data_IF_009416205503
#
_entry.id   IF_009416205503
#
_cell.length_a   1.000
_cell.length_b   1.000
_cell.length_c   1.000
_cell.angle_alpha   90.00
_cell.angle_beta   90.00
_cell.angle_gamma   90.00
#
_symmetry.space_group_name_H-M   'P 1'
#
loop_
_entity.id
_entity.type
_entity.pdbx_description
1 polymer ?
#
# COMPACT_ATOMS: atom_id res chain seq x y z
N UNK A 1 14.07 3.71 -16.29
CA UNK A 1 12.67 3.39 -14.83
C UNK A 1 13.06 2.43 -14.11
N UNK A 2 13.33 2.94 -12.62
CA UNK A 2 13.53 2.00 -11.77
C UNK A 2 13.14 0.36 -12.02
N UNK A 3 13.82 -0.88 -11.61
CA UNK A 3 13.44 -1.70 -12.20
C UNK A 3 12.17 -2.23 -11.50
N UNK A 4 11.93 -1.19 -10.13
CA UNK A 4 11.14 -2.06 -9.41
C UNK A 4 9.32 -1.77 -9.50
N UNK A 5 9.68 -0.33 -10.35
CA UNK A 5 8.09 0.54 -10.49
C UNK A 5 7.61 0.07 -11.42
N UNK A 6 6.59 -1.13 -11.61
CA UNK A 6 5.40 -1.81 -12.13
C UNK A 6 5.11 -0.76 -13.59
N UNK A 7 4.99 -1.03 -14.42
CA UNK A 7 3.99 0.24 -15.64
C UNK A 7 2.69 0.48 -15.53
N UNK A 8 2.20 -1.00 -14.80
CA UNK A 8 0.69 -0.99 -14.08
C UNK A 8 0.22 0.24 -13.02
N UNK A 9 0.87 -0.09 -12.15
CA UNK A 9 1.18 1.05 -10.71
C UNK A 9 1.01 2.16 -11.25
N UNK A 10 2.37 2.79 -12.11
CA UNK A 10 2.67 4.21 -12.28
C UNK A 10 1.60 4.43 -13.29
N UNK A 11 1.01 3.51 -14.07
CA UNK A 11 0.04 4.33 -15.12
C UNK A 11 -1.26 4.45 -13.85
N UNK A 12 -2.24 3.93 -13.06
CA UNK A 12 -3.13 3.72 -12.66
C UNK A 12 -2.91 5.08 -11.31
N UNK A 13 -1.71 5.21 -10.90
CA UNK A 13 -1.70 6.29 -9.39
C UNK A 13 -0.71 7.35 -10.06
N UNK A 14 -0.45 7.60 -10.62
CA UNK A 14 0.11 8.80 -11.49
C UNK A 14 -0.54 10.43 -11.32
N UNK A 15 -1.87 9.73 -10.90
CA UNK A 15 -2.22 11.36 -10.86
C UNK A 15 -2.75 11.61 -9.34
N UNK A 16 -2.56 10.32 -8.76
CA UNK A 16 -2.84 10.33 -7.28
C UNK A 16 -1.97 10.47 -5.94
N UNK A 17 -0.57 10.38 -6.75
CA UNK A 17 0.78 11.01 -5.76
C UNK A 17 0.47 11.87 -4.38
N UNK A 18 -0.31 12.68 -4.38
CA UNK A 18 -0.78 13.28 -2.91
C UNK A 18 -1.48 12.32 -2.11
N UNK A 19 -2.26 10.93 -2.40
CA UNK A 19 -3.44 10.39 -1.59
C UNK A 19 -2.14 9.08 -1.21
N UNK A 20 -1.46 8.23 -1.65
CA UNK A 20 -0.70 7.93 -1.03
C UNK A 20 0.88 8.07 -0.79
N UNK A 21 1.41 7.48 0.16
CA UNK A 21 3.44 7.40 0.03
C UNK A 21 3.75 5.70 -0.27
N UNK A 22 4.28 5.71 -0.96
CA UNK A 22 5.24 4.30 -1.09
C UNK A 22 6.51 4.28 -0.30
N UNK A 23 6.34 3.06 0.84
CA UNK A 23 7.26 3.14 2.26
C UNK A 23 8.31 1.47 1.92
N UNK A 24 8.86 0.89 2.79
CA UNK A 24 9.73 0.03 2.60
C UNK A 24 10.76 -0.50 1.63
N UNK A 25 11.34 -1.57 0.84
CA UNK A 25 12.26 -1.61 0.08
C UNK A 25 12.18 -1.28 -1.61
N UNK A 26 10.55 -1.35 -1.87
CA UNK A 26 10.72 -1.01 -3.57
C UNK A 26 10.35 0.76 -3.28
N UNK A 27 10.11 1.72 -2.07
CA UNK A 27 10.78 2.97 -2.03
C UNK A 27 12.06 3.48 -2.10
N UNK A 28 12.45 2.70 -1.52
CA UNK A 28 14.33 2.48 -1.35
C UNK A 28 14.90 2.27 -2.58
N UNK A 29 13.86 1.24 -3.22
CA UNK A 29 14.50 1.11 -4.57
C UNK A 29 14.85 1.79 -5.70
N UNK A 30 13.29 2.41 -5.91
CA UNK A 30 12.79 4.09 -6.74
C UNK A 30 13.86 4.76 -6.71
N UNK A 31 14.49 5.45 -5.29
CA UNK A 31 15.06 6.22 -4.90
C UNK A 31 16.52 6.16 -5.33
N UNK A 32 16.90 5.00 -5.07
CA UNK A 32 18.51 4.61 -5.59
C UNK A 32 18.70 4.20 -6.80
N UNK A 33 17.75 3.48 -7.69
CA UNK A 33 17.89 3.54 -9.08
C UNK A 33 17.85 4.72 -9.89
N UNK A 34 16.94 5.89 -9.17
CA UNK A 34 16.70 7.26 -10.01
C UNK A 34 17.89 8.28 -9.58
N UNK A 35 18.88 7.60 -8.36
CA UNK A 35 20.10 8.07 -8.31
C UNK A 35 21.13 7.61 -8.87
N UNK A 36 21.14 6.38 -9.67
CA UNK A 36 22.24 5.26 -10.24
C UNK A 36 23.11 4.50 -9.26
N UNK A 37 22.44 4.37 -8.08
CA UNK A 37 22.51 3.38 -7.12
C UNK A 37 22.45 2.12 -7.42
N UNK A 38 22.80 1.05 -7.46
CA UNK A 38 22.30 -0.84 -7.15
C UNK A 38 21.48 -0.73 -6.10
N UNK A 39 20.10 -1.19 -6.26
CA UNK A 39 19.12 -1.33 -5.65
C UNK A 39 18.82 -2.54 -5.35
N UNK A 40 18.36 -3.61 -4.34
CA UNK A 40 17.92 -4.83 -3.89
C UNK A 40 16.34 -4.62 -4.24
N UNK A 41 16.03 -5.81 -5.57
CA UNK A 41 14.79 -6.37 -5.61
C UNK A 41 14.10 -6.45 -4.93
N UNK A 42 12.92 -5.82 -4.66
CA UNK A 42 11.78 -6.70 -4.02
C UNK A 42 10.62 -6.30 -4.68
N UNK A 43 9.75 -7.31 -3.77
CA UNK A 43 8.42 -7.71 -5.16
C UNK A 43 7.00 -7.28 -4.31
N UNK A 44 7.08 -6.76 -3.23
CA UNK A 44 5.99 -6.07 -2.54
C UNK A 44 6.00 -4.73 -2.47
N UNK A 45 4.85 -4.00 -2.53
CA UNK A 45 4.65 -2.61 -2.46
C UNK A 45 3.65 -2.31 -1.08
N UNK A 46 4.80 -1.76 -0.31
CA UNK A 46 4.19 -1.18 0.97
C UNK A 46 3.74 0.16 0.78
N UNK A 47 2.44 0.58 0.96
CA UNK A 47 1.37 1.77 0.70
C UNK A 47 0.85 2.19 1.44
N UNK A 48 1.16 3.79 2.00
CA UNK A 48 0.33 4.41 3.24
C UNK A 48 -0.59 5.09 2.43
N UNK A 49 -2.00 5.25 2.83
CA UNK A 49 -2.88 5.89 2.13
C UNK A 49 -2.71 7.07 2.78
N UNK A 50 -2.86 8.55 2.58
CA UNK A 50 -2.57 9.44 3.10
C UNK A 50 -4.03 10.60 2.65
N UNK A 51 -4.93 9.96 3.01
CA UNK A 51 -6.67 10.68 2.55
C UNK A 51 -7.12 10.88 3.35
N UNK A 52 -7.26 12.32 4.13
CA UNK A 52 -7.80 12.77 5.22
C UNK A 52 -9.35 13.09 4.53
N UNK A 53 -9.66 13.57 2.88
CA UNK A 53 -10.50 13.73 2.38
C UNK A 53 -11.69 12.73 1.76
N UNK A 54 -11.65 11.04 2.22
CA UNK A 54 -11.95 10.10 1.20
C UNK A 54 -11.95 10.48 -0.12
N UNK A 55 -11.28 10.86 -0.90
CA UNK A 55 -11.44 10.52 -2.47
C UNK A 55 -11.61 9.70 -3.18
N UNK A 56 -13.24 9.90 -3.58
CA UNK A 56 -14.01 8.53 -4.88
C UNK A 56 -12.90 8.16 -5.57
N UNK A 57 -12.46 9.07 -5.88
CA UNK A 57 -11.65 8.74 -7.78
C UNK A 57 -10.40 7.75 -7.20
N UNK A 58 -9.63 7.99 -5.96
CA UNK A 58 -8.49 7.97 -5.71
C UNK A 58 -8.51 5.87 -5.72
N UNK A 59 -10.07 5.98 -4.62
CA UNK A 59 -10.31 4.46 -4.54
C UNK A 59 -10.80 3.77 -5.57
N UNK A 60 -11.86 4.42 -6.30
CA UNK A 60 -12.04 3.63 -7.38
C UNK A 60 -10.73 3.52 -8.46
N UNK A 61 -9.62 4.29 -8.13
CA UNK A 61 -8.98 3.82 -9.00
C UNK A 61 -7.74 2.37 -8.51
N UNK A 62 -7.62 2.47 -7.00
CA UNK A 62 -6.97 1.43 -6.11
C UNK A 62 -7.96 0.10 -6.19
N UNK A 63 -9.80 0.12 -6.40
CA UNK A 63 -10.38 -1.22 -6.46
C UNK A 63 -9.96 -1.29 -7.72
N UNK A 64 -10.21 -0.48 -8.86
CA UNK A 64 -9.86 -0.89 -10.22
C UNK A 64 -8.49 -1.97 -10.38
N UNK A 65 -7.78 -1.31 -9.89
CA UNK A 65 -5.95 -1.71 -9.93
C UNK A 65 -5.96 -3.16 -8.93
N UNK A 66 -6.85 -3.33 -8.37
CA UNK A 66 -6.78 -4.57 -7.43
C UNK A 66 -7.53 -5.44 -8.50
N UNK A 67 -8.70 -5.32 -8.81
CA UNK A 67 -9.50 -5.95 -9.70
C UNK A 67 -9.01 -6.04 -11.03
N UNK A 68 -8.00 -5.54 -11.55
CA UNK A 68 -7.69 -5.63 -12.97
C UNK A 68 -5.96 -6.34 -12.35
N UNK A 69 -5.33 -6.17 -11.19
CA UNK A 69 -4.04 -7.01 -10.64
C UNK A 69 -4.80 -8.80 -10.39
N UNK A 70 -6.12 -8.71 -10.17
CA UNK A 70 -6.49 -10.23 -10.23
C UNK A 70 -5.82 -10.34 -8.40
N UNK A 71 -6.25 -9.90 -7.39
CA UNK A 71 -5.44 -9.52 -6.69
C UNK A 71 -6.35 -10.75 -5.54
N UNK A 72 -5.77 -11.47 -4.84
CA UNK A 72 -6.44 -12.28 -3.69
C UNK A 72 -5.98 -11.36 -2.00
N UNK A 73 -7.26 -11.59 -1.59
CA UNK A 73 -7.15 -10.66 -0.17
C UNK A 73 -6.75 -11.76 0.29
N UNK A 74 -5.57 -11.36 1.07
CA UNK A 74 -4.94 -12.43 2.35
C UNK A 74 -5.38 -11.91 3.58
N UNK A 75 -4.54 -12.02 4.78
CA UNK A 75 -4.77 -12.04 6.15
C UNK A 75 -5.25 -10.53 6.17
N UNK A 76 -6.43 -10.37 7.14
CA UNK A 76 -6.89 -9.11 7.80
C UNK A 76 -6.58 -9.02 9.36
N UNK A 77 -5.99 -8.11 10.06
CA UNK A 77 -6.15 -7.77 11.09
C UNK A 77 -7.27 -7.38 11.57
N UNK A 78 -7.73 -7.31 12.85
CA UNK A 78 -9.26 -7.24 13.40
C UNK A 78 -9.23 -5.52 13.78
N UNK A 79 -7.99 -4.70 13.56
CA UNK A 79 -7.89 -3.09 13.48
C UNK A 79 -8.52 -2.45 12.23
N UNK A 80 -8.30 -3.20 11.22
CA UNK A 80 -8.88 -2.96 9.52
C UNK A 80 -8.38 -2.16 9.23
N UNK A 81 -6.57 -1.58 9.82
CA UNK A 81 -5.82 -0.61 8.93
C UNK A 81 -4.43 -1.26 8.34
N UNK A 82 -4.73 -2.38 8.06
CA UNK A 82 -3.58 -3.42 7.40
C UNK A 82 -3.99 -4.32 6.53
N UNK A 83 -4.34 -4.06 5.00
CA UNK A 83 -4.83 -4.87 4.01
C UNK A 83 -3.30 -5.52 3.50
N UNK A 84 -3.48 -7.47 3.01
CA UNK A 84 -2.29 -7.61 2.10
C UNK A 84 -3.25 -8.44 1.13
N UNK A 85 -2.50 -8.00 -0.09
CA UNK A 85 -3.13 -8.28 -1.37
C UNK A 85 -2.31 -9.17 -2.15
N UNK A 86 -2.49 -10.20 -2.53
CA UNK A 86 -1.43 -10.65 -3.47
C UNK A 86 -2.14 -11.44 -4.78
N UNK A 87 -1.08 -11.08 -5.96
CA UNK A 87 -1.04 -11.67 -7.11
C UNK A 87 -0.36 -12.47 -8.02
N UNK A 88 -0.70 -13.55 -9.12
CA UNK A 88 0.56 -14.15 -9.78
C UNK A 88 0.65 -13.24 -11.20
N UNK A 89 -0.67 -12.39 -11.15
CA UNK A 89 -0.76 -12.01 -12.65
C UNK A 89 0.71 -10.64 -13.06
N UNK A 90 1.37 -11.26 -14.09
CA UNK A 90 2.62 -10.35 -14.73
C UNK A 90 1.94 -8.69 -15.00
N UNK A 91 3.18 -8.19 -14.66
CA UNK A 91 3.07 -6.73 -15.06
C UNK A 91 2.52 -5.94 -13.65
N UNK A 92 2.35 -6.23 -12.52
CA UNK A 92 1.33 -5.91 -11.44
C UNK A 92 2.40 -6.36 -10.13
N UNK A 93 3.04 -5.94 -8.99
CA UNK A 93 3.31 -6.22 -7.81
C UNK A 93 2.99 -7.08 -7.58
N UNK A 94 3.94 -8.63 -6.80
CA UNK A 94 3.55 -9.46 -6.54
C UNK A 94 2.52 -9.37 -5.24
N UNK A 95 2.55 -8.49 -4.50
CA UNK A 95 2.14 -8.22 -3.02
C UNK A 95 1.95 -6.95 -2.78
N UNK A 96 0.69 -6.60 -2.27
CA UNK A 96 0.58 -5.21 -2.26
C UNK A 96 0.30 -5.05 -0.72
N UNK A 97 1.16 -4.40 0.42
CA UNK A 97 0.24 -4.34 1.97
C UNK A 97 0.27 -2.60 1.88
N UNK A 98 -1.01 -2.56 2.19
CA UNK A 98 -1.76 -1.35 2.35
C UNK A 98 -1.80 -1.18 3.72
N UNK A 99 -2.05 0.17 4.06
CA UNK A 99 -1.72 0.97 5.23
C UNK A 99 -2.90 1.91 5.55
N UNK A 100 -3.48 1.82 5.98
CA UNK A 100 -4.66 3.13 5.88
C UNK A 100 -5.44 3.23 7.08
N UNK A 101 -5.13 4.54 8.11
CA UNK A 101 -5.75 4.78 9.13
C UNK A 101 -7.21 5.69 9.27
N UNK A 102 -7.30 5.34 8.21
CA UNK A 102 -9.21 5.00 7.94
C UNK A 102 -9.72 3.37 7.97
N UNK A 103 -10.29 2.96 8.86
CA UNK A 103 -10.09 1.31 9.15
C UNK A 103 -11.21 0.41 8.33
N UNK A 104 -11.66 1.90 7.87
CA UNK A 104 -13.72 1.70 7.60
C UNK A 104 -14.01 1.84 6.22
N UNK A 105 -12.63 2.26 5.66
CA UNK A 105 -13.71 3.29 4.22
C UNK A 105 -12.08 2.91 3.18
N UNK A 106 -12.13 2.42 1.72
CA UNK A 106 -13.65 1.81 1.32
C UNK A 106 -13.66 0.22 0.57
N UNK A 107 -12.48 -0.79 1.69
CA UNK A 107 -12.70 -1.75 1.27
C UNK A 107 -13.49 -3.22 1.49
N UNK A 108 -14.83 -2.44 2.60
CA UNK A 108 -15.85 -3.08 2.74
C UNK A 108 -16.30 -3.93 1.88
N UNK A 109 -16.38 -4.19 0.37
CA UNK A 109 -16.82 -4.35 -0.39
C UNK A 109 -16.05 -5.88 -0.80
N UNK A 110 -15.07 -6.31 -0.28
CA UNK A 110 -14.29 -7.45 -0.71
C UNK A 110 -14.12 -8.65 0.34
N UNK A 111 -14.71 -8.60 1.68
CA UNK A 111 -14.64 -9.39 2.96
C UNK A 111 -15.24 -10.26 3.24
N UNK A 112 -15.24 -11.31 3.75
CA UNK A 112 -15.82 -12.34 4.39
C UNK A 112 -14.85 -12.34 5.32
N UNK A 113 -15.44 -11.77 6.79
CA UNK A 113 -14.83 -11.96 8.08
C UNK A 113 -14.28 -13.11 8.79
N UNK A 114 -13.33 -13.59 9.13
CA UNK A 114 -12.51 -14.71 10.28
C UNK A 114 -11.80 -13.66 11.27
N UNK A 115 -11.66 -14.32 12.43
CA UNK A 115 -10.72 -13.62 13.51
C UNK A 115 -9.45 -14.33 13.36
N UNK A 116 -8.72 -13.46 13.98
CA UNK A 116 -6.78 -14.57 14.50
C UNK A 116 -6.31 -13.05 14.94
N UNK A 117 -5.68 -13.52 16.61
CA UNK A 117 -5.13 -12.64 17.40
C UNK A 117 -3.65 -12.71 17.28
N UNK A 118 -3.24 -11.74 17.42
CA UNK A 118 -1.50 -11.62 17.49
C UNK A 118 -1.08 -10.77 18.84
N UNK A 119 0.30 -11.12 19.45
CA UNK A 119 0.20 -10.16 20.62
C UNK A 119 0.78 -8.80 20.32
N UNK A 120 1.30 -8.15 21.50
CA UNK A 120 1.39 -6.68 21.58
C UNK A 120 3.30 -6.38 21.20
N UNK A 121 3.59 -7.10 20.00
CA UNK A 121 5.30 -6.38 19.81
C UNK A 121 5.08 -6.00 18.76
N UNK A 122 6.16 -4.86 18.96
CA UNK A 122 6.00 -3.43 18.05
C UNK A 122 6.42 -3.95 16.46
N UNK A 123 5.65 -4.19 16.06
CA UNK A 123 5.18 -3.96 14.49
C UNK A 123 5.18 -2.96 13.60
N UNK A 124 5.76 -2.68 12.79
CA UNK A 124 5.57 -1.59 11.56
C UNK A 124 4.40 -1.27 11.30
N UNK A 125 3.59 -2.15 11.54
CA UNK A 125 1.94 -1.27 11.29
C UNK A 125 2.09 -0.74 12.31
N UNK A 126 2.24 -0.54 13.98
CA UNK A 126 1.98 -0.45 14.73
C UNK A 126 2.57 1.21 14.93
N UNK A 127 3.73 1.14 14.03
CA UNK A 127 4.55 2.90 14.28
C UNK A 127 3.61 3.67 13.32
N UNK A 128 3.32 3.01 12.12
CA UNK A 128 2.88 3.79 10.94
C UNK A 128 0.96 4.03 11.57
N UNK A 129 0.76 3.69 11.98
CA UNK A 129 -0.71 3.88 12.79
C UNK A 129 -0.69 4.79 14.33
N UNK A 130 0.52 5.18 14.36
CA UNK A 130 0.92 6.34 15.25
C UNK A 130 0.52 7.72 14.00
N UNK A 131 -0.19 8.35 15.58
CA UNK A 131 -0.83 9.58 14.94
C UNK A 131 0.68 10.73 14.37
N UNK A 132 1.57 11.14 15.46
CA UNK A 132 2.64 11.77 15.11
C UNK A 132 3.82 11.44 14.10
N UNK A 133 4.05 9.69 13.51
CA UNK A 133 4.48 9.55 12.59
C UNK A 133 3.09 9.45 10.99
N UNK A 134 2.20 9.20 11.00
CA UNK A 134 1.62 9.52 9.80
C UNK A 134 1.65 11.19 9.91
N UNK A 135 1.37 12.14 10.62
CA UNK A 135 1.82 13.75 10.23
C UNK A 135 2.80 13.88 9.92
N UNK A 136 3.95 13.02 10.00
CA UNK A 136 5.46 12.99 9.73
C UNK A 136 4.95 13.12 8.11
N UNK A 137 4.62 12.18 7.56
CA UNK A 137 4.25 11.15 6.50
C UNK A 137 3.74 12.19 5.43
N UNK A 138 2.41 13.25 6.02
CA UNK A 138 1.52 14.07 5.32
C UNK A 138 2.51 15.08 5.31
N UNK A 139 3.50 15.90 5.95
CA UNK A 139 4.22 17.00 5.98
C UNK A 139 5.62 16.86 5.20
N UNK A 140 6.32 15.50 4.93
CA UNK A 140 7.48 15.72 4.78
C UNK A 140 7.15 14.42 3.13
N UNK A 141 6.54 14.79 2.85
CA UNK A 141 5.86 13.92 1.38
C UNK A 141 6.69 14.49 0.04
#
# INVERSE_FOLDING_TARGET
MPANFKPAFKNTFQDFKDYYVLIGGTATSIVLDANGFESCTTKDYDMVIIDESKNKQFYEALTNFLELGEYEEGHKDHKAQLFHFTTKKSGFPEMIELFSILPEYPLKKLSRETPVHFDEEASLSALLLDEDYYQLLIHER
#
